data_IF_827679496440
#
_entry.id   IF_827679496440
#
_cell.length_a   1.000
_cell.length_b   1.000
_cell.length_c   1.000
_cell.angle_alpha   90.00
_cell.angle_beta   90.00
_cell.angle_gamma   90.00
#
_symmetry.space_group_name_H-M   'P 1'
#
loop_
_entity.id
_entity.type
_entity.pdbx_description
1 polymer ?
#
# COMPACT_ATOMS: atom_id res chain seq x y z
N UNK A 1 -9.00 -26.73 4.68
CA UNK A 1 -7.67 -26.09 3.42
C UNK A 1 -7.76 -24.86 3.78
N UNK A 2 -6.07 -24.48 3.67
CA UNK A 2 -6.03 -22.74 3.24
C UNK A 2 -6.49 -22.23 1.95
N UNK A 3 -7.11 -21.38 2.08
CA UNK A 3 -7.02 -20.49 0.77
C UNK A 3 -5.68 -19.61 0.09
N UNK A 4 -5.41 -19.91 -1.02
CA UNK A 4 -4.33 -19.41 -1.50
C UNK A 4 -4.00 -17.54 -1.67
N UNK A 5 -3.03 -17.44 -1.01
CA UNK A 5 -2.98 -15.92 -1.54
C UNK A 5 -2.06 -15.36 -2.09
N UNK A 6 -1.85 -14.39 -2.89
CA UNK A 6 -0.35 -14.36 -3.86
C UNK A 6 0.37 -13.47 -3.47
N UNK A 7 1.67 -13.87 -3.76
CA UNK A 7 3.19 -12.82 -2.72
C UNK A 7 2.53 -11.38 -3.43
N UNK A 8 2.76 -11.08 -1.92
CA UNK A 8 2.57 -9.38 -1.80
C UNK A 8 1.31 -9.43 -0.84
N UNK A 9 0.62 -10.09 -0.15
CA UNK A 9 -0.81 -10.15 0.16
C UNK A 9 0.00 -9.51 1.40
N UNK A 10 -1.00 -8.60 2.29
CA UNK A 10 -0.34 -8.68 3.10
C UNK A 10 -0.80 -9.59 4.59
N UNK A 11 0.20 -9.60 5.52
CA UNK A 11 0.20 -10.16 6.88
C UNK A 11 -1.19 -9.56 7.49
N UNK A 12 -1.56 -10.48 8.21
CA UNK A 12 -2.91 -10.16 9.26
C UNK A 12 -3.67 -9.44 8.52
N UNK A 13 -4.15 -9.81 7.29
CA UNK A 13 -5.66 -10.03 5.86
C UNK A 13 -6.04 -10.95 5.93
N UNK A 14 -7.06 -11.43 5.90
CA UNK A 14 -7.40 -13.12 6.23
C UNK A 14 -7.79 -13.43 4.75
N UNK A 15 -7.54 -14.50 3.90
CA UNK A 15 -8.00 -14.87 3.05
C UNK A 15 -8.99 -14.51 2.05
N UNK A 16 -8.98 -14.35 1.09
CA UNK A 16 -10.32 -13.86 0.29
C UNK A 16 -10.98 -15.90 0.48
N UNK A 17 -12.62 -15.70 0.76
CA UNK A 17 -13.28 -16.96 1.03
C UNK A 17 -13.29 -17.14 2.27
N UNK A 18 -12.51 -16.18 3.61
CA UNK A 18 -12.51 -16.34 5.14
C UNK A 18 -13.12 -15.51 5.57
N UNK A 19 -14.62 -16.13 6.69
CA UNK A 19 -15.14 -14.98 7.34
C UNK A 19 -14.85 -14.12 7.79
N UNK A 20 -13.23 -13.72 8.11
CA UNK A 20 -12.59 -12.86 8.82
C UNK A 20 -12.01 -12.15 7.60
N UNK A 21 -11.95 -12.34 6.28
CA UNK A 21 -11.65 -11.85 5.45
C UNK A 21 -11.78 -10.13 5.19
N UNK A 22 -12.68 -9.90 5.20
CA UNK A 22 -13.48 -8.25 4.98
C UNK A 22 -13.17 -7.33 6.22
N UNK A 23 -13.27 -8.03 7.28
CA UNK A 23 -13.43 -6.86 8.66
C UNK A 23 -11.56 -6.56 8.78
N UNK A 24 -10.70 -7.67 8.16
CA UNK A 24 -8.99 -7.74 8.64
C UNK A 24 -8.78 -6.61 7.47
N UNK A 25 -9.27 -6.82 5.88
CA UNK A 25 -8.88 -5.87 4.89
C UNK A 25 -9.63 -4.18 5.34
N UNK A 26 -10.80 -4.14 6.07
CA UNK A 26 -11.02 -2.75 6.42
C UNK A 26 -10.31 -2.75 7.26
N UNK A 27 -9.60 -3.18 8.85
CA UNK A 27 -8.93 -3.24 9.67
C UNK A 27 -7.41 -2.47 8.89
N UNK A 28 -7.03 -3.24 7.97
CA UNK A 28 -5.79 -3.17 7.42
C UNK A 28 -5.43 -1.80 6.86
N UNK A 29 -6.90 -1.58 5.55
CA UNK A 29 -6.93 -0.22 4.98
C UNK A 29 -6.95 0.54 5.39
N UNK A 30 -7.56 1.14 6.33
CA UNK A 30 -7.21 2.16 7.49
C UNK A 30 -6.22 2.29 8.16
N UNK A 31 -5.60 1.66 8.57
CA UNK A 31 -3.89 1.74 8.82
C UNK A 31 -3.00 2.50 7.38
N UNK A 32 -3.34 1.76 6.58
CA UNK A 32 -2.81 2.53 5.09
C UNK A 32 -3.06 3.91 4.90
N UNK A 33 -4.00 4.37 5.26
CA UNK A 33 -4.73 5.73 4.77
C UNK A 33 -4.53 6.52 5.63
N UNK A 34 -4.69 7.79 5.46
CA UNK A 34 -4.50 8.71 6.68
C UNK A 34 -5.55 8.44 7.76
N UNK A 35 -5.46 9.21 9.24
CA UNK A 35 -6.61 8.60 10.46
C UNK A 35 -8.16 9.09 10.03
N UNK A 36 -8.12 10.83 9.07
CA UNK A 36 -9.14 10.97 8.66
C UNK A 36 -10.03 10.69 7.96
N UNK A 37 -9.76 9.28 7.08
CA UNK A 37 -10.55 8.43 6.23
C UNK A 37 -11.36 7.74 7.35
N UNK A 38 -11.33 7.35 8.52
CA UNK A 38 -12.50 6.99 9.50
C UNK A 38 -13.38 8.00 10.03
N UNK A 39 -13.48 9.21 9.12
CA UNK A 39 -14.50 9.88 10.02
C UNK A 39 -15.66 9.71 8.56
N UNK A 40 -15.21 9.26 7.46
CA UNK A 40 -15.93 9.00 6.57
C UNK A 40 -16.77 7.49 6.66
N UNK A 41 -17.88 7.49 7.18
CA UNK A 41 -18.56 5.79 7.41
C UNK A 41 -18.71 5.35 6.40
N UNK A 42 -18.73 5.87 5.15
CA UNK A 42 -19.14 5.24 3.91
C UNK A 42 -18.34 4.52 3.55
N UNK A 43 -16.50 4.62 4.04
CA UNK A 43 -15.58 3.84 3.89
C UNK A 43 -15.43 2.48 4.41
N UNK A 44 -16.31 2.23 5.66
CA UNK A 44 -16.65 0.90 6.54
C UNK A 44 -17.63 0.17 6.32
N UNK A 45 -18.42 0.87 5.59
CA UNK A 45 -19.77 0.24 4.98
C UNK A 45 -19.50 -0.10 3.17
N UNK A 46 -18.53 0.31 3.00
CA UNK A 46 -18.18 -0.31 1.42
C UNK A 46 -16.92 -0.45 1.44
N UNK A 47 -16.72 -1.38 1.77
CA UNK A 47 -15.12 -1.48 1.57
C UNK A 47 -14.09 -1.54 0.75
N UNK A 48 -14.91 -1.39 -0.71
CA UNK A 48 -13.90 -1.25 -2.52
C UNK A 48 -13.91 -0.06 -2.17
N UNK A 49 -14.86 0.48 -1.90
CA UNK A 49 -14.59 2.17 -1.71
C UNK A 49 -13.75 2.83 -1.12
N UNK A 50 -13.52 2.22 0.38
CA UNK A 50 -12.10 2.59 1.10
C UNK A 50 -10.78 1.63 -0.21
N UNK A 51 -11.19 0.99 -0.49
CA UNK A 51 -9.62 0.08 -1.33
C UNK A 51 -9.42 1.32 -2.37
N UNK A 52 -10.32 1.92 -2.91
CA UNK A 52 -10.22 2.65 -4.44
C UNK A 52 -9.64 3.66 -3.29
N UNK A 53 -10.11 4.45 -2.90
CA UNK A 53 -9.57 5.54 -2.43
C UNK A 53 -7.43 5.53 -1.28
N UNK A 54 -7.55 3.77 -0.84
CA UNK A 54 -6.77 4.09 -0.71
C UNK A 54 -5.58 3.93 -1.63
N UNK A 55 -5.53 3.20 -3.10
CA UNK A 55 -4.92 2.89 -4.19
C UNK A 55 -4.68 4.29 -4.66
N UNK A 56 -5.64 5.17 -4.82
CA UNK A 56 -5.11 6.77 -5.20
C UNK A 56 -4.18 7.40 -4.53
N UNK A 57 -4.80 6.98 -2.67
CA UNK A 57 -3.59 7.91 -1.68
C UNK A 57 -2.17 7.32 -2.08
N UNK A 58 -1.88 6.01 -2.02
CA UNK A 58 -0.68 5.31 -1.91
C UNK A 58 -0.30 5.63 -3.52
N UNK A 59 -0.70 5.33 -4.34
CA UNK A 59 -0.48 6.09 -5.87
C UNK A 59 0.63 7.25 -5.98
N UNK A 60 -0.37 8.82 -5.03
CA UNK A 60 -0.07 9.75 -4.77
C UNK A 60 1.33 9.72 -3.81
N UNK A 61 1.43 8.86 -2.90
CA UNK A 61 2.78 8.44 -1.90
C UNK A 61 4.05 8.32 -3.06
N UNK A 62 3.94 7.32 -3.75
CA UNK A 62 4.69 6.40 -4.46
C UNK A 62 5.43 8.28 -5.23
N UNK A 63 4.72 8.74 -6.03
CA UNK A 63 5.07 9.87 -6.92
C UNK A 63 5.46 11.13 -6.30
N UNK A 64 5.15 11.25 -4.83
CA UNK A 64 5.52 12.44 -3.84
C UNK A 64 7.07 12.03 -3.40
N UNK A 65 6.99 10.25 -3.14
CA UNK A 65 8.17 9.97 -3.00
C UNK A 65 9.50 10.16 -4.23
N UNK A 66 9.03 9.92 -4.93
CA UNK A 66 9.94 9.53 -6.44
C UNK A 66 10.03 11.48 -6.94
N UNK A 67 9.29 12.49 -6.53
CA UNK A 67 9.45 13.41 -6.81
C UNK A 67 10.78 14.15 -5.79
N UNK A 68 10.25 13.90 -4.31
CA UNK A 68 11.14 14.19 -3.59
C UNK A 68 12.68 13.67 -3.41
N UNK A 69 12.71 12.60 -4.27
CA UNK A 69 14.13 12.10 -4.11
C UNK A 69 14.96 12.81 -5.43
N UNK A 70 14.22 12.99 -6.67
CA UNK A 70 14.87 13.73 -7.09
C UNK A 70 15.71 15.25 -7.62
N UNK A 71 14.43 15.53 -6.65
CA UNK A 71 14.51 17.53 -5.96
C UNK A 71 15.31 17.17 -4.45
N UNK A 72 15.38 16.27 -3.94
CA UNK A 72 16.60 16.83 -2.64
C UNK A 72 17.58 17.21 -2.51
N UNK A 73 18.48 17.18 -3.63
CA UNK A 73 20.04 17.79 -3.36
C UNK A 73 19.90 19.34 -4.06
N UNK A 74 18.94 19.65 -5.12
CA UNK A 74 18.68 20.99 -4.95
C UNK A 74 17.83 21.44 -4.05
N UNK A 75 17.00 21.16 -3.38
CA UNK A 75 16.09 21.69 -2.07
C UNK A 75 16.85 21.80 -0.53
N UNK A 76 17.92 20.56 -0.27
CA UNK A 76 18.07 20.90 0.51
C UNK A 76 20.04 20.69 0.91
N UNK A 77 20.26 20.69 -0.41
CA UNK A 77 21.67 20.92 -0.31
C UNK A 77 22.28 22.48 0.10
N UNK A 78 21.81 23.27 0.36
CA UNK A 78 21.83 24.59 1.04
C UNK A 78 21.90 24.94 2.13
N UNK A 79 21.27 23.74 2.38
CA UNK A 79 20.57 23.89 3.92
C UNK A 79 21.04 22.74 5.03
N UNK A 80 21.35 21.41 4.23
CA UNK A 80 22.05 20.84 5.19
C UNK A 80 23.73 19.98 4.49
N UNK A 81 24.39 19.58 5.67
CA UNK A 81 25.65 19.07 4.98
C UNK A 81 25.47 17.69 4.48
N UNK A 82 26.83 17.45 3.17
CA UNK A 82 26.54 16.43 2.03
C UNK A 82 25.96 15.16 3.43
N UNK A 83 26.02 14.99 3.99
CA UNK A 83 25.80 13.37 4.63
C UNK A 83 24.11 13.67 5.20
N UNK A 84 23.92 14.64 5.50
CA UNK A 84 22.04 14.49 5.73
C UNK A 84 21.90 14.54 4.64
N UNK A 85 21.95 15.10 3.39
CA UNK A 85 21.60 15.03 2.12
C UNK A 85 21.50 13.88 1.83
N UNK A 86 22.75 12.93 1.68
CA UNK A 86 22.70 11.66 1.29
C UNK A 86 21.76 10.80 2.40
N UNK A 87 21.60 11.03 3.65
CA UNK A 87 20.94 10.20 4.73
C UNK A 87 19.04 10.43 4.19
N UNK A 88 18.76 11.59 3.65
CA UNK A 88 17.93 12.21 2.77
C UNK A 88 17.37 11.31 1.78
N UNK A 89 18.38 10.65 1.38
CA UNK A 89 17.73 10.19 -0.07
C UNK A 89 18.03 8.77 0.29
N UNK A 90 18.54 8.45 0.94
CA UNK A 90 18.45 6.80 1.75
C UNK A 90 17.04 6.82 2.01
N UNK A 91 16.21 7.75 2.98
CA UNK A 91 15.34 7.49 3.57
C UNK A 91 13.91 7.32 2.55
N UNK A 92 13.73 8.41 1.26
CA UNK A 92 13.57 8.92 0.04
C UNK A 92 13.38 7.16 -0.57
N UNK A 93 14.57 6.41 -0.57
CA UNK A 93 14.92 4.97 -1.65
C UNK A 93 13.85 3.97 -0.61
N UNK A 94 14.01 4.05 0.86
CA UNK A 94 13.28 2.93 2.03
C UNK A 94 11.93 3.33 1.65
N UNK A 95 11.39 4.59 1.57
CA UNK A 95 10.04 5.13 1.85
C UNK A 95 9.36 3.85 0.77
N UNK A 96 10.32 4.74 -0.57
CA UNK A 96 9.49 4.31 -2.16
C UNK A 96 8.86 2.60 -2.47
N UNK A 97 10.72 2.44 -1.46
CA UNK A 97 10.09 0.33 -1.75
C UNK A 97 8.73 -0.10 -0.70
N UNK A 98 9.10 0.31 0.77
CA UNK A 98 7.70 0.67 1.32
C UNK A 98 6.18 0.84 0.68
N UNK A 99 6.27 2.01 -0.06
CA UNK A 99 5.06 2.47 -0.51
C UNK A 99 4.86 1.27 -1.89
N UNK A 100 5.66 1.05 -2.93
CA UNK A 100 5.64 -0.07 -3.68
C UNK A 100 5.12 -1.28 -3.22
N UNK A 101 5.49 -1.63 -2.16
CA UNK A 101 5.24 -3.11 -1.76
C UNK A 101 3.51 -3.23 -1.40
N UNK A 102 3.29 -1.31 -0.41
CA UNK A 102 1.92 -1.15 0.12
C UNK A 102 0.65 -1.22 -0.89
N UNK A 103 0.96 -0.23 -2.27
CA UNK A 103 0.21 -0.17 -3.44
C UNK A 103 0.07 -1.67 -4.15
N UNK A 104 0.98 -2.60 -4.03
CA UNK A 104 0.88 -4.12 -4.32
C UNK A 104 -0.11 -4.70 -3.54
N UNK A 105 -0.16 -4.50 -2.67
CA UNK A 105 -0.95 -5.33 -1.40
C UNK A 105 -2.61 -4.79 -1.51
N UNK A 106 -2.54 -3.24 -1.58
CA UNK A 106 -4.02 -2.73 -1.65
C UNK A 106 -4.08 -2.88 -3.03
N UNK A 107 -4.08 -3.23 -4.17
CA UNK A 107 -4.44 -3.47 -5.22
C UNK A 107 -4.82 -5.19 -5.03
N UNK A 108 -4.29 -6.19 -4.80
CA UNK A 108 -4.02 -7.46 -4.05
C UNK A 108 -5.57 -7.32 -3.79
N UNK A 109 -5.87 -6.65 -2.49
CA UNK A 109 -7.18 -6.54 -1.27
C UNK A 109 -8.74 -6.16 -2.58
N UNK A 110 -8.16 -4.90 -3.35
CA UNK A 110 -9.49 -4.63 -4.27
C UNK A 110 -9.36 -5.31 -5.03
N UNK A 111 -8.91 -6.13 -5.52
CA UNK A 111 -8.94 -7.19 -6.45
C UNK A 111 -10.22 -8.56 -5.63
N UNK A 112 -9.66 -8.49 -4.69
CA UNK A 112 -10.16 -10.12 -4.23
C UNK A 112 -11.66 -9.39 -3.44
N UNK A 113 -11.95 -8.03 -3.05
CA UNK A 113 -13.11 -7.78 -2.48
C UNK A 113 -14.15 -7.07 -4.02
N UNK A 114 -13.54 -7.52 -5.53
CA UNK A 114 -14.31 -7.54 -6.42
C UNK A 114 -14.87 -9.06 -6.86
N UNK A 115 -14.04 -9.93 -6.10
CA UNK A 115 -14.30 -11.26 -6.10
C UNK A 115 -13.23 -12.09 -7.14
N UNK A 116 -12.65 -11.29 -6.87
CA UNK A 116 -11.04 -12.20 -7.65
C UNK A 116 -10.56 -13.06 -6.76
N UNK A 117 -10.78 -14.40 -7.33
CA UNK A 117 -10.08 -16.09 -7.12
C UNK A 117 -8.32 -15.74 -7.47
N UNK A 118 -7.70 -16.04 -6.42
CA UNK A 118 -6.35 -16.08 -6.91
C UNK A 118 -5.78 -17.93 -7.15
N UNK A 119 -5.19 -18.10 -7.80
CA UNK A 119 -4.56 -19.74 -7.67
C UNK A 119 -3.06 -19.20 -8.36
N UNK A 120 -2.25 -20.21 -7.51
CA UNK A 120 -1.07 -20.73 -7.58
C UNK A 120 -1.07 -21.05 -9.74
N UNK A 121 0.66 -19.66 -9.93
CA UNK A 121 0.78 -20.02 -11.55
C UNK A 121 1.43 -21.70 -11.31
N UNK A 122 0.83 -22.35 -12.16
CA UNK A 122 2.09 -23.82 -12.58
C UNK A 122 2.88 -23.16 -13.23
N UNK A 123 4.49 -23.89 -13.00
CA UNK A 123 5.68 -23.49 -14.35
C UNK A 123 5.28 -24.67 -15.28
N UNK A 124 5.28 -23.91 -16.21
CA UNK A 124 5.37 -24.79 -18.00
C UNK A 124 7.02 -24.66 -17.60
N UNK A 125 7.32 -25.10 -18.58
CA UNK A 125 8.79 -25.84 -18.63
C UNK A 125 8.21 -26.40 -20.35
#
# INVERSE_FOLDING_TARGET
MAAYVPPGWPTGVHPPGSTDFEATAVAWLLDVVPPDYRLYGVLRRHPLALATMARHHVAACVEGARDGYRSARTELGGSLPAHGVDAVLAAYRSEGRRLVDTARAVDLIGRALRGEVFSPRLRTE
#
